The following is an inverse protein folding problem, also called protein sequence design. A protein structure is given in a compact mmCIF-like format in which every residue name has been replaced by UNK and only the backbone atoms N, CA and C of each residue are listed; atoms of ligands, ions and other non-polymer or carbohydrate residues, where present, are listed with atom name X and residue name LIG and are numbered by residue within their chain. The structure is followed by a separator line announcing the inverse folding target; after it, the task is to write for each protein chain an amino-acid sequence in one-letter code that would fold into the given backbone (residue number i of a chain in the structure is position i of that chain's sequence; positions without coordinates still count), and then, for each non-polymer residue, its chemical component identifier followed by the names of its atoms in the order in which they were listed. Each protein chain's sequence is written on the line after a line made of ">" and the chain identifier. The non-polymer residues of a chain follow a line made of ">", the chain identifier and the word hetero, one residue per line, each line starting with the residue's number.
data_IF_172456558155
#
_entry.id   IF_172456558155
#
_cell.length_a   1.000
_cell.length_b   1.000
_cell.length_c   1.000
_cell.angle_alpha   90.00
_cell.angle_beta   90.00
_cell.angle_gamma   90.00
#
_symmetry.space_group_name_H-M   'P 1'
#
loop_
_entity.id
_entity.type
_entity.pdbx_description
1 polymer ?
#
# COMPACT_ATOMS: atom_id res chain seq x y z
N UNK A 1 -30.33 13.93 -17.44
CA UNK A 1 -29.33 12.55 -17.44
C UNK A 1 -28.64 12.38 -15.63
N UNK A 2 -29.66 10.85 -15.66
CA UNK A 2 -29.64 10.20 -14.31
C UNK A 2 -28.28 9.53 -13.73
N UNK A 3 -27.43 10.10 -13.06
CA UNK A 3 -26.56 8.91 -12.29
C UNK A 3 -27.09 8.28 -12.17
N UNK A 4 -26.92 7.12 -12.10
CA UNK A 4 -27.61 6.03 -11.53
C UNK A 4 -27.50 6.08 -9.69
N UNK A 5 -28.71 6.07 -9.07
CA UNK A 5 -28.56 6.75 -7.80
C UNK A 5 -28.53 5.31 -6.68
N UNK A 6 -28.47 4.64 -7.29
CA UNK A 6 -28.10 2.79 -7.10
C UNK A 6 -27.03 2.53 -6.68
N UNK A 7 -25.98 3.54 -6.94
CA UNK A 7 -24.42 2.85 -7.12
C UNK A 7 -24.18 3.60 -5.65
N UNK A 8 -24.63 4.52 -4.66
CA UNK A 8 -24.10 5.16 -4.05
C UNK A 8 -24.45 4.43 -2.48
N UNK A 9 -24.43 3.29 -2.05
CA UNK A 9 -24.77 1.94 -1.26
C UNK A 9 -24.08 2.85 0.24
N UNK A 10 -23.05 3.52 -0.14
CA UNK A 10 -22.73 3.15 1.49
C UNK A 10 -21.73 5.15 1.44
N UNK A 11 -21.75 5.70 2.59
CA UNK A 11 -20.55 7.25 2.48
C UNK A 11 -19.29 6.35 3.08
N UNK A 12 -18.50 7.30 3.10
CA UNK A 12 -17.10 6.89 3.38
C UNK A 12 -17.31 7.28 5.16
N UNK A 13 -16.59 6.46 5.90
CA UNK A 13 -17.06 6.63 7.14
C UNK A 13 -15.87 7.85 7.66
N UNK A 14 -16.68 8.52 8.25
CA UNK A 14 -15.71 9.76 9.44
C UNK A 14 -14.82 8.96 10.42
N UNK A 15 -13.45 8.71 10.02
CA UNK A 15 -12.49 7.98 11.16
C UNK A 15 -12.01 8.75 12.27
N UNK A 16 -12.01 8.40 13.56
CA UNK A 16 -11.49 9.06 14.82
C UNK A 16 -9.90 9.04 14.62
N UNK A 17 -9.38 9.86 14.99
CA UNK A 17 -7.92 9.87 15.99
C UNK A 17 -7.51 10.61 16.89
N UNK A 18 -6.80 9.31 17.66
CA UNK A 18 -6.10 9.57 19.23
C UNK A 18 -5.51 11.01 19.13
N UNK A 19 -5.30 11.93 18.11
CA UNK A 19 -4.50 12.90 18.38
C UNK A 19 -4.37 13.96 17.02
N UNK A 20 -3.85 14.94 17.05
CA UNK A 20 -3.82 16.03 16.09
C UNK A 20 -2.32 16.55 16.11
N UNK A 21 -1.62 16.35 15.21
CA UNK A 21 -0.57 17.20 14.60
C UNK A 21 -0.32 17.22 13.12
N UNK A 22 0.89 18.35 12.88
CA UNK A 22 1.14 18.83 11.28
C UNK A 22 0.61 19.89 10.68
N UNK A 23 1.20 21.30 10.91
CA UNK A 23 0.87 22.01 10.43
C UNK A 23 1.20 22.28 8.61
N UNK A 24 0.16 22.45 8.39
CA UNK A 24 -0.43 22.26 6.93
C UNK A 24 -1.32 23.27 6.11
N UNK A 25 -0.95 23.51 4.65
CA UNK A 25 -1.62 24.42 4.21
C UNK A 25 -2.86 23.50 3.57
N UNK A 26 -4.62 23.27 4.35
CA UNK A 26 -5.23 22.22 3.81
C UNK A 26 -5.56 22.75 2.55
N UNK A 27 -5.72 23.92 2.02
CA UNK A 27 -5.75 24.62 0.83
C UNK A 27 -5.41 24.19 -0.18
N UNK A 28 -4.34 24.06 -0.21
CA UNK A 28 -3.60 22.95 -1.07
C UNK A 28 -3.78 21.91 -2.03
N UNK A 29 -4.40 21.23 -0.41
CA UNK A 29 -4.58 19.78 -0.73
C UNK A 29 -6.40 19.51 -1.78
N UNK A 30 -6.00 18.41 -2.63
CA UNK A 30 -7.25 18.95 -3.93
C UNK A 30 -8.50 18.08 -3.18
N UNK A 31 -9.71 18.69 -3.18
CA UNK A 31 -11.03 17.67 -3.03
C UNK A 31 -11.28 16.85 -4.16
N UNK A 32 -11.97 15.91 -3.21
CA UNK A 32 -12.52 14.56 -3.84
C UNK A 32 -14.26 15.17 -3.46
N UNK A 33 -14.63 14.80 -4.65
CA UNK A 33 -16.47 15.75 -4.21
C UNK A 33 -17.13 13.65 -4.08
N UNK A 34 -17.95 14.03 -3.73
CA UNK A 34 -18.88 12.38 -3.16
C UNK A 34 -19.15 12.28 -4.59
N UNK A 35 -19.75 13.00 -5.40
CA UNK A 35 -20.03 12.55 -6.51
C UNK A 35 -19.25 11.88 -7.72
N UNK A 36 -17.61 11.82 -7.28
CA UNK A 36 -16.77 11.05 -8.20
C UNK A 36 -16.25 9.67 -7.29
N UNK A 37 -16.97 9.42 -6.06
CA UNK A 37 -16.68 8.28 -5.70
C UNK A 37 -17.58 7.45 -5.06
N UNK A 38 -17.43 6.04 -5.18
CA UNK A 38 -18.30 5.67 -4.53
C UNK A 38 -17.56 4.50 -3.14
N UNK A 39 -18.12 4.17 -1.96
CA UNK A 39 -17.28 2.92 -1.13
C UNK A 39 -17.65 1.53 -1.73
N UNK A 40 -16.84 0.80 -1.83
CA UNK A 40 -16.97 -1.11 -2.82
C UNK A 40 -17.09 -1.91 -0.94
N UNK A 41 -18.36 -1.95 -0.08
CA UNK A 41 -18.15 -2.63 1.14
C UNK A 41 -17.92 -4.11 0.76
N UNK A 42 -18.08 -5.02 -0.11
CA UNK A 42 -17.89 -5.95 -0.82
C UNK A 42 -16.20 -6.55 -0.75
N UNK A 43 -15.69 -5.80 -0.56
CA UNK A 43 -14.37 -5.96 -0.44
C UNK A 43 -13.64 -6.05 0.86
N UNK A 44 -13.37 -7.21 1.82
CA UNK A 44 -12.70 -6.80 2.70
C UNK A 44 -11.04 -6.74 2.56
N UNK A 45 -10.28 -5.73 4.00
CA UNK A 45 -9.26 -5.62 3.76
C UNK A 45 -8.10 -5.75 4.72
N UNK A 46 -7.81 -6.26 4.98
CA UNK A 46 -6.54 -6.62 5.69
C UNK A 46 -5.27 -5.93 6.46
N UNK A 47 -5.31 -5.94 8.07
CA UNK A 47 -4.38 -5.26 8.72
C UNK A 47 -4.90 -3.92 9.36
N UNK A 48 -4.18 -3.26 10.25
CA UNK A 48 -4.56 -2.46 11.83
C UNK A 48 -4.99 -1.27 11.24
N UNK A 49 -4.66 -0.46 10.08
CA UNK A 49 -5.30 1.15 10.37
C UNK A 49 -6.51 0.92 9.47
N UNK A 50 -7.61 2.42 10.24
CA UNK A 50 -8.51 2.40 9.45
C UNK A 50 -8.93 2.18 7.81
N UNK A 51 -8.64 1.49 7.42
CA UNK A 51 -9.54 1.57 5.77
C UNK A 51 -10.20 1.43 5.23
N UNK A 52 -10.98 1.66 3.71
CA UNK A 52 -11.67 1.22 3.13
C UNK A 52 -11.53 1.52 1.47
N UNK A 53 -12.15 0.37 0.80
CA UNK A 53 -11.69 0.33 -0.58
C UNK A 53 -12.87 1.40 -1.33
N UNK A 54 -12.64 2.49 -2.02
CA UNK A 54 -13.01 3.56 -2.97
C UNK A 54 -12.51 3.04 -4.15
N UNK A 55 -13.54 3.39 -5.29
CA UNK A 55 -13.64 3.65 -6.77
C UNK A 55 -13.92 5.00 -6.96
N UNK A 56 -13.08 5.52 -7.38
CA UNK A 56 -12.78 7.03 -7.83
C UNK A 56 -13.03 7.37 -9.49
N UNK A 57 -14.05 8.02 -9.84
CA UNK A 57 -13.92 8.75 -11.14
C UNK A 57 -12.53 9.69 -11.18
N UNK A 58 -11.71 9.65 -12.22
CA UNK A 58 -11.12 10.50 -13.06
C UNK A 58 -10.60 10.15 -14.19
N UNK A 59 -11.60 11.32 -15.17
CA UNK A 59 -11.51 11.83 -16.43
C UNK A 59 -9.60 11.62 -16.85
N UNK A 60 -9.79 10.87 -17.89
CA UNK A 60 -8.50 10.31 -18.55
C UNK A 60 -8.71 10.16 -20.00
N UNK A 61 -8.15 11.07 -20.87
CA UNK A 61 -8.56 11.30 -22.05
C UNK A 61 -8.05 9.32 -23.13
N UNK A 62 -9.19 9.18 -23.53
CA UNK A 62 -8.51 7.68 -24.42
C UNK A 62 -8.70 6.42 -23.34
N UNK A 63 -8.92 6.59 -22.06
CA UNK A 63 -9.04 5.87 -21.75
C UNK A 63 -10.48 5.03 -21.33
N UNK A 64 -10.52 3.60 -20.84
CA UNK A 64 -12.14 3.14 -20.74
C UNK A 64 -12.58 3.86 -19.53
N UNK A 65 -12.19 4.69 -18.60
CA UNK A 65 -13.11 5.53 -17.77
C UNK A 65 -14.07 5.89 -17.77
N UNK A 66 -15.48 5.70 -17.68
CA UNK A 66 -16.27 6.57 -18.32
C UNK A 66 -17.63 6.70 -17.10
N UNK A 67 -17.77 7.85 -16.46
CA UNK A 67 -18.25 8.46 -15.61
C UNK A 67 -19.71 7.69 -15.27
N UNK A 68 -20.73 7.35 -16.62
CA UNK A 68 -21.61 6.54 -16.52
C UNK A 68 -21.37 5.00 -16.33
N UNK A 69 -20.26 4.51 -16.37
CA UNK A 69 -19.83 3.23 -16.33
C UNK A 69 -18.96 2.98 -14.73
N UNK A 70 -19.71 2.83 -13.82
CA UNK A 70 -18.81 3.04 -12.37
C UNK A 70 -18.13 2.17 -12.13
N UNK A 71 -17.90 0.50 -13.11
CA UNK A 71 -17.29 -0.67 -13.24
C UNK A 71 -15.79 0.11 -13.64
N UNK A 72 -16.03 0.58 -14.10
CA UNK A 72 -14.67 1.69 -14.86
C UNK A 72 -14.29 1.92 -14.32
N UNK A 73 -14.34 2.84 -13.39
CA UNK A 73 -13.96 3.78 -12.17
C UNK A 73 -12.82 2.95 -11.06
N UNK A 74 -11.56 3.90 -10.82
CA UNK A 74 -10.08 3.57 -10.59
C UNK A 74 -10.05 2.80 -9.06
N UNK A 75 -10.00 1.80 -9.22
CA UNK A 75 -9.92 1.20 -7.27
C UNK A 75 -8.72 2.02 -6.14
N UNK A 76 -9.42 2.32 -5.21
CA UNK A 76 -8.37 2.95 -3.93
C UNK A 76 -8.25 2.46 -2.79
N UNK A 77 -7.33 2.26 -2.18
CA UNK A 77 -7.30 1.74 -0.58
C UNK A 77 -7.71 3.31 0.14
N UNK A 78 -8.38 3.76 0.73
CA UNK A 78 -8.07 4.82 1.66
C UNK A 78 -7.71 4.74 2.76
N UNK A 79 -6.89 5.56 2.64
CA UNK A 79 -6.14 5.60 4.92
C UNK A 79 -6.58 6.66 5.56
N UNK A 80 -6.48 6.80 6.40
CA UNK A 80 -6.54 7.80 7.51
C UNK A 80 -5.83 7.57 8.62
N UNK A 81 -5.61 9.02 9.51
CA UNK A 81 -4.57 8.38 10.55
C UNK A 81 -5.10 7.58 12.09
N UNK A 82 -4.48 6.72 12.59
CA UNK A 82 -5.16 6.73 13.41
C UNK A 82 -4.56 6.90 14.89
N UNK A 83 -3.10 7.46 14.89
CA UNK A 83 -2.80 8.00 16.09
C UNK A 83 -2.62 9.86 16.18
N UNK A 84 -2.09 10.30 15.19
CA UNK A 84 -2.03 11.71 14.71
C UNK A 84 -2.35 12.08 13.30
N UNK A 85 -3.68 12.65 13.29
CA UNK A 85 -4.31 13.34 12.10
C UNK A 85 -4.16 14.63 11.87
N UNK A 86 -3.58 14.95 10.42
CA UNK A 86 -3.14 14.39 9.25
C UNK A 86 -1.90 13.61 8.74
N UNK A 87 -1.12 13.90 10.05
CA UNK A 87 0.45 13.79 9.58
C UNK A 87 1.04 12.55 9.22
N UNK A 88 0.23 11.19 9.69
CA UNK A 88 0.31 9.95 9.14
C UNK A 88 0.00 9.64 7.97
N UNK A 89 -1.16 10.31 7.76
CA UNK A 89 -1.45 10.47 5.64
C UNK A 89 -0.37 11.34 4.78
N UNK A 90 0.13 12.19 5.45
CA UNK A 90 1.47 13.68 5.29
C UNK A 90 2.56 12.93 4.82
N UNK A 91 2.65 12.19 6.34
CA UNK A 91 4.09 11.23 5.97
C UNK A 91 4.34 10.26 5.02
N UNK A 92 3.17 9.63 4.80
CA UNK A 92 3.15 8.17 4.06
C UNK A 92 3.00 8.53 2.66
N UNK A 93 2.45 9.91 2.36
CA UNK A 93 2.81 10.60 0.55
C UNK A 93 4.03 11.14 0.67
N UNK A 94 4.05 11.30 1.56
CA UNK A 94 5.68 12.36 1.42
C UNK A 94 6.72 11.44 0.98
N UNK A 95 6.78 9.86 2.04
CA UNK A 95 7.61 8.91 1.61
C UNK A 95 7.76 7.95 0.11
N UNK A 96 6.30 8.52 0.04
CA UNK A 96 6.17 7.54 -1.31
C UNK A 96 6.70 8.79 -3.04
N UNK A 97 6.55 9.91 -2.43
CA UNK A 97 7.06 10.80 -3.00
C UNK A 97 9.03 10.66 -3.47
N UNK A 98 9.11 10.71 -2.03
CA UNK A 98 10.85 10.18 -2.07
C UNK A 98 10.85 8.94 -2.58
N UNK A 99 10.48 7.79 -2.69
CA UNK A 99 10.26 6.79 -2.99
C UNK A 99 10.81 6.85 -4.92
N UNK A 100 9.31 7.90 -5.39
CA UNK A 100 9.44 8.15 -6.73
C UNK A 100 10.16 9.03 -7.45
N UNK A 101 11.40 10.16 -6.24
CA UNK A 101 12.13 10.67 -7.29
C UNK A 101 13.08 10.12 -7.13
N UNK A 102 13.45 8.81 -6.14
CA UNK A 102 14.45 7.79 -6.23
C UNK A 102 14.15 6.65 -7.28
N UNK A 103 13.68 7.13 -7.92
CA UNK A 103 13.02 5.88 -9.11
C UNK A 103 12.29 4.47 -8.66
N UNK A 104 12.52 4.90 -7.40
CA UNK A 104 11.81 3.44 -7.17
C UNK A 104 10.36 2.97 -7.77
N UNK A 105 9.67 1.55 -7.80
CA UNK A 105 8.84 1.32 -8.21
C UNK A 105 7.55 1.42 -6.95
N UNK A 106 7.09 2.64 -7.10
CA UNK A 106 6.44 3.03 -5.73
C UNK A 106 4.45 2.90 -6.31
N UNK A 107 4.09 2.26 -5.21
CA UNK A 107 2.62 2.40 -5.58
C UNK A 107 2.10 3.44 -5.94
N UNK A 108 0.83 3.85 -7.28
CA UNK A 108 0.42 4.97 -7.21
C UNK A 108 -0.47 5.99 -6.08
N UNK A 109 -0.36 7.14 -5.70
CA UNK A 109 -0.95 7.43 -4.57
C UNK A 109 -1.40 8.75 -4.81
N UNK A 110 -2.44 9.22 -3.95
CA UNK A 110 -2.62 10.68 -3.75
C UNK A 110 -3.09 11.34 -2.27
N UNK A 111 -2.93 12.36 -2.05
CA UNK A 111 -3.57 12.91 -0.97
C UNK A 111 -4.16 14.02 -1.01
N UNK A 112 -5.55 13.44 -0.81
CA UNK A 112 -6.74 14.25 -1.15
C UNK A 112 -7.62 14.58 0.45
N UNK A 113 -8.53 15.75 0.37
CA UNK A 113 -9.86 15.64 1.62
C UNK A 113 -10.91 15.38 0.37
N UNK A 114 -11.08 14.37 1.38
CA UNK A 114 -12.19 13.54 0.91
C UNK A 114 -13.60 13.54 2.39
N UNK A 115 -14.57 13.53 2.45
CA UNK A 115 -15.71 13.78 3.53
C UNK A 115 -14.87 14.51 4.52
N UNK A 116 -14.31 15.76 4.63
CA UNK A 116 -14.04 16.41 5.59
C UNK A 116 -13.05 16.01 5.76
N UNK A 117 -12.29 14.92 5.64
CA UNK A 117 -10.56 14.45 6.60
C UNK A 117 -9.82 14.97 5.21
N UNK A 118 -8.62 14.92 5.46
CA UNK A 118 -7.25 14.62 4.87
C UNK A 118 -7.13 12.95 4.75
N UNK A 119 -7.16 12.45 3.91
CA UNK A 119 -7.16 11.02 3.09
C UNK A 119 -5.76 10.69 2.10
N UNK A 120 -4.95 9.65 3.15
CA UNK A 120 -3.95 9.01 1.71
C UNK A 120 -4.83 7.95 1.11
N UNK A 121 -4.58 8.33 -0.13
CA UNK A 121 -5.10 7.06 -1.39
C UNK A 121 -4.18 6.51 -2.34
N UNK A 122 -4.16 5.02 -1.80
CA UNK A 122 -2.94 3.96 -2.21
C UNK A 122 -4.11 3.37 -3.37
N UNK A 123 -3.36 3.48 -4.94
CA UNK A 123 -4.24 3.03 -6.10
C UNK A 123 -4.23 1.46 -5.66
N UNK A 124 -5.22 0.72 -5.72
CA UNK A 124 -5.38 -0.73 -5.72
C UNK A 124 -4.96 -1.49 -7.39
N UNK A 125 -4.07 -2.18 -7.44
CA UNK A 125 -3.11 -2.46 -8.56
C UNK A 125 -3.23 -4.09 -9.06
N UNK A 126 -3.96 -4.04 -7.98
CA UNK A 126 -4.43 -6.43 -8.00
C UNK A 126 -5.01 -6.28 -9.26
N UNK A 127 -5.13 -7.52 -10.50
CA UNK A 127 -6.22 -7.41 -11.18
C UNK A 127 -6.62 -9.04 -11.56
N UNK A 128 -7.82 -9.44 -11.72
CA UNK A 128 -7.45 -11.22 -12.33
C UNK A 128 -6.51 -11.70 -12.68
N UNK A 129 -5.44 -11.31 -13.25
CA UNK A 129 -4.58 -11.79 -13.77
C UNK A 129 -3.62 -12.15 -13.20
N UNK A 130 -3.54 -11.74 -11.94
CA UNK A 130 -2.21 -11.84 -11.07
C UNK A 130 -2.63 -11.86 -9.86
N UNK A 131 -1.19 -12.48 -8.73
CA UNK A 131 -1.17 -12.81 -7.57
C UNK A 131 0.20 -12.45 -7.01
N UNK A 132 -0.07 -12.09 -5.61
CA UNK A 132 0.96 -11.63 -4.38
C UNK A 132 1.25 -13.21 -4.47
N UNK A 133 2.64 -12.90 -4.10
CA UNK A 133 3.22 -14.18 -3.69
C UNK A 133 4.03 -13.22 -2.21
N UNK A 134 3.40 -13.19 -1.30
CA UNK A 134 4.24 -12.83 0.14
C UNK A 134 5.68 -13.26 0.37
N UNK A 135 6.11 -12.40 0.89
CA UNK A 135 7.50 -12.56 1.39
C UNK A 135 7.29 -13.89 2.50
N UNK A 136 6.14 -13.72 3.30
CA UNK A 136 5.92 -15.30 4.21
C UNK A 136 5.79 -16.41 3.42
N UNK A 137 5.35 -16.09 2.50
CA UNK A 137 4.91 -17.29 1.75
C UNK A 137 5.67 -17.86 0.97
N UNK A 138 6.82 -17.00 0.34
CA UNK A 138 7.91 -17.56 -0.41
C UNK A 138 9.18 -18.23 0.75
N UNK A 139 8.90 -17.40 2.12
CA UNK A 139 9.83 -18.36 3.13
C UNK A 139 8.96 -19.78 3.62
N UNK A 140 7.82 -19.85 3.41
CA UNK A 140 6.99 -21.46 3.85
C UNK A 140 6.87 -22.03 2.10
N UNK A 141 7.26 -21.66 1.07
CA UNK A 141 6.91 -22.41 -0.10
C UNK A 141 8.18 -23.20 0.12
N UNK A 142 9.85 -22.58 0.26
CA UNK A 142 11.56 -22.90 1.02
C UNK A 142 11.26 -23.99 1.59
N UNK A 143 10.76 -23.58 2.84
CA UNK A 143 10.54 -24.84 4.04
C UNK A 143 9.65 -25.70 4.14
N UNK A 144 8.14 -25.58 2.57
CA UNK A 144 7.87 -26.54 2.55
C UNK A 144 6.55 -26.64 3.48
N UNK A 145 6.55 -25.49 4.40
CA UNK A 145 6.04 -25.49 5.60
C UNK A 145 4.85 -23.90 6.00
N UNK A 146 3.80 -23.29 5.26
CA UNK A 146 3.32 -22.31 4.83
C UNK A 146 2.81 -21.83 6.86
N UNK A 147 2.95 -22.77 7.63
CA UNK A 147 2.16 -22.52 9.28
C UNK A 147 3.20 -22.05 9.63
N UNK A 148 4.34 -22.58 9.67
CA UNK A 148 5.26 -22.18 10.58
C UNK A 148 5.98 -20.86 9.76
N UNK A 149 6.14 -20.95 8.91
CA UNK A 149 6.30 -19.77 7.77
C UNK A 149 5.37 -18.52 8.73
N UNK A 150 4.48 -18.70 8.48
CA UNK A 150 3.65 -17.65 8.90
C UNK A 150 3.04 -16.97 10.58
N UNK A 151 3.79 -18.21 11.46
CA UNK A 151 3.98 -17.48 12.83
C UNK A 151 5.26 -17.17 12.91
N UNK A 152 6.15 -17.44 12.34
CA UNK A 152 7.56 -16.80 12.56
C UNK A 152 7.68 -15.65 11.73
N UNK A 153 6.50 -15.10 10.37
CA UNK A 153 6.50 -13.51 10.12
C UNK A 153 5.68 -13.59 10.69
N UNK A 154 5.10 -13.62 12.31
CA UNK A 154 4.08 -12.95 12.42
C UNK A 154 4.43 -12.54 14.00
N UNK A 155 5.44 -12.91 14.41
CA UNK A 155 6.54 -12.74 15.76
C UNK A 155 8.40 -12.12 14.80
N UNK A 156 8.14 -10.75 15.49
CA UNK A 156 9.04 -10.01 15.12
C UNK A 156 10.33 -10.48 15.71
N UNK A 157 10.46 -10.73 16.64
CA UNK A 157 11.32 -11.79 17.17
C UNK A 157 12.11 -12.85 16.76
N UNK A 158 11.61 -14.23 16.64
CA UNK A 158 12.00 -15.51 16.28
C UNK A 158 11.76 -15.14 13.65
N UNK A 159 11.12 -13.80 13.74
CA UNK A 159 11.44 -13.53 12.23
C UNK A 159 12.77 -13.12 12.09
N UNK A 160 13.17 -12.41 13.18
CA UNK A 160 14.63 -11.42 12.86
C UNK A 160 15.99 -12.69 13.51
N UNK A 161 15.67 -13.65 13.91
CA UNK A 161 16.43 -14.85 14.45
C UNK A 161 16.39 -15.56 13.17
N UNK A 162 15.76 -15.87 12.28
CA UNK A 162 14.93 -17.34 11.27
C UNK A 162 15.20 -16.69 10.27
N UNK A 163 14.27 -15.14 9.97
CA UNK A 163 14.27 -14.47 8.15
C UNK A 163 15.20 -13.83 7.77
N UNK A 164 16.55 -14.13 7.85
CA UNK A 164 17.74 -13.42 7.62
C UNK A 164 17.67 -12.96 6.25
N UNK A 165 18.58 -11.71 5.60
CA UNK A 165 18.57 -11.79 4.39
C UNK A 165 19.09 -13.17 3.45
N UNK A 166 19.91 -13.72 3.91
CA UNK A 166 20.91 -14.81 3.29
C UNK A 166 19.25 -16.18 2.88
N UNK A 167 19.09 -16.18 3.99
CA UNK A 167 17.34 -17.45 3.94
C UNK A 167 16.50 -16.58 2.74
N UNK A 168 16.00 -15.22 3.35
CA UNK A 168 14.98 -14.66 2.30
C UNK A 168 15.43 -15.08 0.73
N UNK A 169 16.89 -15.05 0.78
CA UNK A 169 17.49 -14.88 -0.71
C UNK A 169 17.67 -16.08 -1.26
N UNK A 170 18.15 -17.23 -0.14
CA UNK A 170 17.75 -18.72 -0.66
C UNK A 170 16.61 -18.86 -1.16
N UNK A 171 15.31 -18.43 -0.36
CA UNK A 171 14.26 -18.60 -0.81
C UNK A 171 13.75 -18.03 -1.79
N UNK A 172 14.40 -17.14 -2.40
CA UNK A 172 13.76 -16.14 -3.52
C UNK A 172 14.40 -17.22 -4.70
N UNK A 173 15.78 -17.63 -4.55
CA UNK A 173 16.65 -18.73 -5.52
C UNK A 173 15.69 -20.12 -5.59
N UNK A 174 15.50 -20.51 -4.51
CA UNK A 174 14.22 -21.76 -5.01
C UNK A 174 13.54 -21.72 -5.45
N UNK A 175 12.36 -20.29 -5.46
CA UNK A 175 10.80 -20.46 -5.68
C UNK A 175 11.56 -20.07 -6.93
N UNK A 176 11.89 -18.86 -7.27
CA UNK A 176 11.91 -18.14 -8.65
C UNK A 176 13.22 -18.71 -9.53
N UNK A 177 13.74 -19.57 -9.13
CA UNK A 177 15.18 -19.79 -9.86
C UNK A 177 15.73 -19.18 -10.86
N UNK A 178 14.69 -19.30 -12.40
CA UNK A 178 15.29 -18.17 -13.61
C UNK A 178 15.15 -16.85 -13.52
N UNK A 179 14.47 -16.29 -12.32
CA UNK A 179 14.13 -14.45 -12.07
C UNK A 179 15.04 -14.28 -10.48
N UNK A 180 15.10 -15.69 -9.98
CA UNK A 180 15.96 -14.91 -8.90
C UNK A 180 16.85 -13.24 -8.52
N UNK A 181 17.86 -13.32 -9.19
CA UNK A 181 18.99 -12.34 -9.15
C UNK A 181 18.37 -10.77 -9.85
N UNK A 182 17.44 -10.91 -10.20
CA UNK A 182 16.61 -9.36 -10.84
C UNK A 182 15.98 -9.04 -9.79
N UNK A 183 14.60 -10.38 -9.22
CA UNK A 183 13.95 -9.60 -7.49
C UNK A 183 14.80 -9.80 -6.05
N UNK A 184 15.98 -10.21 -6.16
CA UNK A 184 17.00 -9.97 -4.66
C UNK A 184 17.68 -8.66 -4.82
N UNK A 185 17.88 -8.24 -6.45
CA UNK A 185 18.06 -6.87 -6.65
C UNK A 185 17.15 -6.16 -6.42
N UNK A 186 15.78 -6.39 -6.93
CA UNK A 186 14.45 -5.05 -6.20
C UNK A 186 14.37 -5.37 -5.33
N UNK A 187 14.54 -6.43 -4.09
CA UNK A 187 13.92 -6.33 -2.94
C UNK A 187 15.40 -5.66 -2.02
N UNK A 188 16.61 -5.79 -2.44
CA UNK A 188 17.94 -4.83 -1.80
C UNK A 188 17.69 -3.19 -1.64
N UNK A 189 16.76 -2.86 -3.22
CA UNK A 189 16.63 -1.55 -3.27
C UNK A 189 15.60 -1.12 -2.50
N UNK A 190 14.32 -1.66 -1.70
CA UNK A 190 13.55 -1.76 -1.21
C UNK A 190 14.58 -1.76 0.67
N UNK A 191 14.85 -2.86 0.84
CA UNK A 191 15.59 -2.44 2.19
C UNK A 191 16.47 -1.47 1.86
N UNK A 192 16.90 -1.01 1.11
CA UNK A 192 17.78 0.61 1.03
C UNK A 192 16.94 1.74 1.13
N UNK A 193 15.87 2.15 0.69
CA UNK A 193 14.66 2.39 0.58
C UNK A 193 14.11 2.96 1.96
N UNK A 194 14.33 1.57 2.92
CA UNK A 194 13.59 1.44 4.25
C UNK A 194 14.75 2.22 5.12
N UNK A 195 15.65 1.80 4.89
CA UNK A 195 16.75 2.32 5.95
C UNK A 195 16.94 3.91 5.65
N UNK A 196 17.09 4.53 4.16
CA UNK A 196 17.16 6.42 4.30
C UNK A 196 15.96 6.74 4.59
N UNK A 197 14.89 6.10 4.89
CA UNK A 197 13.74 6.48 5.72
C UNK A 197 13.31 6.22 6.85
N UNK A 198 14.52 5.30 7.23
CA UNK A 198 14.16 5.03 8.60
C UNK A 198 12.92 4.29 8.98
N UNK A 199 12.28 3.27 8.15
CA UNK A 199 11.40 1.96 8.72
C UNK A 199 11.42 1.13 9.14
N UNK A 200 11.36 1.19 10.07
CA UNK A 200 11.81 -0.05 10.83
C UNK A 200 10.87 -1.48 11.16
N UNK A 201 9.51 -1.44 10.17
CA UNK A 201 8.66 -2.01 10.07
C UNK A 201 8.24 -2.37 8.76
N UNK A 202 8.97 -3.00 7.90
CA UNK A 202 8.67 -3.50 7.03
C UNK A 202 8.71 -5.30 6.72
N UNK A 203 7.67 -5.56 7.24
CA UNK A 203 7.33 -7.10 7.94
C UNK A 203 7.04 -7.75 6.37
N UNK A 204 7.01 -9.35 6.62
CA UNK A 204 7.18 -9.70 5.29
C UNK A 204 5.70 -9.74 4.67
N UNK A 205 5.16 -9.60 4.86
CA UNK A 205 3.36 -9.10 4.13
C UNK A 205 3.55 -7.67 3.17
N UNK A 206 4.81 -6.58 3.93
CA UNK A 206 4.22 -5.25 3.62
C UNK A 206 5.48 -5.03 1.94
N UNK A 207 6.07 -6.65 1.17
CA UNK A 207 6.68 -6.62 -0.06
C UNK A 207 5.76 -7.96 -0.55
N UNK A 208 5.82 -8.11 -1.98
CA UNK A 208 5.43 -9.59 -2.63
C UNK A 208 6.17 -9.53 -3.98
N UNK A 209 6.53 -10.85 -4.34
CA UNK A 209 6.44 -11.30 -5.97
C UNK A 209 5.37 -11.12 -6.39
N UNK A 210 5.28 -10.49 -7.44
CA UNK A 210 3.71 -10.18 -8.58
C UNK A 210 3.87 -11.53 -9.16
N UNK A 211 3.13 -12.47 -9.20
CA UNK A 211 2.97 -13.77 -9.98
C UNK A 211 1.63 -13.55 -11.43
N UNK A 212 1.93 -14.09 -12.26
CA UNK A 212 0.59 -14.11 -13.23
C UNK A 212 -0.09 -15.34 -13.10
N UNK A 213 -1.32 -15.83 -12.69
CA UNK A 213 -1.74 -16.72 -13.12
C UNK A 213 -1.91 -18.08 -13.71
N UNK A 214 -1.88 -17.00 -15.48
CA UNK A 214 -2.02 -17.79 -15.94
C UNK A 214 -0.06 -18.30 -16.59
N UNK A 215 0.04 -19.27 -16.89
CA UNK A 215 1.35 -19.39 -17.51
C UNK A 215 1.26 -18.43 -19.18
N UNK A 216 2.11 -17.94 -18.41
CA UNK A 216 2.25 -16.89 -19.79
C UNK A 216 3.71 -16.30 -19.76
N UNK A 217 3.98 -15.53 -21.02
CA UNK A 217 5.99 -15.10 -20.83
C UNK A 217 6.43 -13.94 -20.57
N UNK A 218 4.90 -13.52 -19.40
CA UNK A 218 5.46 -12.44 -18.50
C UNK A 218 6.40 -13.23 -16.73
N UNK A 219 7.59 -12.07 -17.00
CA UNK A 219 8.21 -12.15 -15.54
C UNK A 219 7.46 -11.97 -14.68
N UNK A 220 8.14 -12.54 -13.24
CA UNK A 220 7.47 -11.98 -12.06
C UNK A 220 7.96 -10.96 -11.65
N UNK A 221 8.26 -10.11 -11.09
CA UNK A 221 8.57 -8.75 -10.59
C UNK A 221 8.31 -8.64 -9.22
N UNK A 222 9.21 -7.70 -8.34
CA UNK A 222 8.53 -6.90 -7.19
C UNK A 222 7.44 -6.17 -7.14
N UNK A 223 6.87 -6.44 -6.30
CA UNK A 223 5.26 -5.05 -6.09
C UNK A 223 5.55 -4.07 -6.40
N UNK A 224 4.97 -3.09 -6.55
CA UNK A 224 5.15 -1.49 -6.40
C UNK A 224 5.44 -1.62 -4.89
N UNK A 225 6.08 -0.44 -4.14
CA UNK A 225 6.49 -0.34 -2.86
C UNK A 225 4.71 0.28 -2.22
N UNK A 226 4.78 -0.65 -1.27
CA UNK A 226 2.95 -0.16 -0.41
C UNK A 226 3.36 -0.23 1.29
N UNK A 227 2.48 0.51 2.00
CA UNK A 227 2.53 0.32 2.87
C UNK A 227 3.91 1.19 3.93
N UNK A 228 4.15 2.07 3.87
CA UNK A 228 5.05 2.63 4.12
C UNK A 228 4.84 3.78 5.02
N UNK A 229 3.75 3.89 5.77
CA UNK A 229 3.69 4.86 6.74
C UNK A 229 4.62 4.82 8.27
N UNK A 230 5.35 4.08 8.33
CA UNK A 230 5.91 3.79 9.72
C UNK A 230 7.37 4.20 9.51
N UNK A 231 7.90 5.35 8.31
CA UNK A 231 9.11 5.49 8.10
C UNK A 231 9.14 6.62 8.56
N UNK A 232 10.22 7.86 8.68
CA UNK A 232 10.75 8.92 9.69
C UNK A 232 9.80 9.15 10.45
N UNK A 233 9.48 10.44 10.98
CA UNK A 233 8.65 10.79 12.49
C UNK A 233 7.14 10.44 12.06
N UNK A 234 7.44 9.53 11.74
CA UNK A 234 5.71 9.53 11.57
C UNK A 234 4.40 9.50 12.93
N UNK A 235 5.71 9.11 13.95
CA UNK A 235 4.66 9.11 15.13
C UNK A 235 5.29 10.18 16.60
N UNK A 236 5.75 10.83 15.62
CA UNK A 236 6.33 12.23 16.34
C UNK A 236 5.03 13.81 16.10
N UNK A 237 4.95 14.32 17.38
CA UNK A 237 4.07 15.63 17.38
C UNK A 237 4.98 16.43 16.69
N UNK A 238 4.19 17.91 16.45
CA UNK A 238 5.20 18.56 16.41
C UNK A 238 5.89 19.41 17.40
N UNK A 239 5.25 19.18 18.19
CA UNK A 239 5.92 19.57 20.01
C UNK A 239 7.04 18.85 19.88
N UNK A 240 7.10 18.04 20.09
CA UNK A 240 8.21 17.38 20.08
C UNK A 240 9.41 17.44 19.14
N UNK A 241 9.20 17.56 17.79
CA UNK A 241 10.10 18.03 16.54
C UNK A 241 10.64 19.58 17.28
N UNK A 242 10.11 19.69 18.02
CA UNK A 242 10.45 21.76 18.22
C UNK A 242 11.38 21.69 19.77
N UNK A 243 11.10 21.33 20.42
CA UNK A 243 12.34 20.98 21.54
C UNK A 243 13.43 19.86 21.52
#
# INVERSE_FOLDING_TARGET
>A
MKFNKNLIKSKLRIETSMNFSGNLNVNKIPILREKNYYVNDDYKLDGDAPKQLIMVYSYQPESKIRRMKPKTWIPYIVKTAEKWYPHESVIEYAINRIGFCLQLRMNEVKLLKINNQIRFLSQYFLNKNIMLSHGAEICGQYLEDQQFAKEVANCQETARELFTYEFVTESIKSVFKQHSGQLISDLVKIMTFDAIIGNNDRHFYNWAVVVYKKRCSKKPYISPIYDTARGLMWNESDQKIKS
#
